data_IF_778501675993
#
_entry.id   IF_778501675993
#
_cell.length_a   1.000
_cell.length_b   1.000
_cell.length_c   1.000
_cell.angle_alpha   90.00
_cell.angle_beta   90.00
_cell.angle_gamma   90.00
#
_symmetry.space_group_name_H-M   'P 1'
#
loop_
_entity.id
_entity.type
_entity.pdbx_description
1 polymer ?
#
# COMPACT_ATOMS: atom_id res chain seq x y z
N UNK A 1 18.00 25.44 5.03
CA UNK A 1 16.87 25.87 5.30
C UNK A 1 16.87 25.17 7.18
N UNK A 2 16.26 25.59 8.02
CA UNK A 2 16.23 25.32 9.15
C UNK A 2 15.46 24.98 9.93
N UNK A 3 14.53 23.66 9.69
CA UNK A 3 13.37 23.53 10.21
C UNK A 3 13.62 22.83 11.97
N UNK A 4 13.08 23.68 12.44
CA UNK A 4 12.75 23.88 13.93
C UNK A 4 11.86 22.26 14.01
N UNK A 5 12.45 21.49 14.50
CA UNK A 5 11.26 20.01 14.91
C UNK A 5 10.59 20.75 16.08
N UNK A 6 9.35 21.02 15.91
CA UNK A 6 8.04 21.26 16.70
C UNK A 6 7.73 19.70 17.39
N UNK A 7 8.38 19.79 19.39
CA UNK A 7 8.03 18.24 19.82
C UNK A 7 6.69 18.71 19.81
N UNK A 8 5.67 17.31 19.41
CA UNK A 8 4.30 16.74 19.31
C UNK A 8 3.34 17.14 17.89
N UNK A 9 4.15 17.54 17.12
CA UNK A 9 3.47 17.33 15.46
C UNK A 9 3.27 15.72 15.38
N UNK A 10 1.60 15.38 15.12
CA UNK A 10 1.58 13.83 15.08
C UNK A 10 2.07 13.71 13.17
N UNK A 11 3.16 13.36 12.63
CA UNK A 11 3.53 13.20 11.07
C UNK A 11 2.43 12.40 10.79
N UNK A 12 1.23 12.52 9.72
CA UNK A 12 0.49 11.62 9.13
C UNK A 12 1.38 11.34 7.49
N UNK A 13 0.90 10.35 7.72
CA UNK A 13 1.82 9.18 6.62
C UNK A 13 0.65 7.95 5.85
N UNK A 14 0.56 8.20 4.82
CA UNK A 14 0.05 7.39 4.42
C UNK A 14 0.97 6.63 2.92
N UNK A 15 1.06 5.34 2.71
CA UNK A 15 1.22 4.32 2.09
C UNK A 15 0.90 3.86 0.89
N UNK A 16 1.48 3.59 -0.36
CA UNK A 16 0.67 3.41 -1.07
C UNK A 16 1.38 2.25 -2.02
N UNK A 17 0.85 1.02 -1.55
CA UNK A 17 1.11 -0.62 -2.09
C UNK A 17 0.82 -0.69 -3.57
N UNK A 18 1.88 -1.25 -4.29
CA UNK A 18 1.42 -1.48 -5.73
C UNK A 18 1.46 -2.96 -6.23
N UNK A 19 0.78 -3.42 -6.87
CA UNK A 19 0.76 -4.67 -7.63
C UNK A 19 1.18 -4.18 -8.91
N UNK A 20 2.47 -4.83 -9.91
CA UNK A 20 2.10 -4.64 -11.29
C UNK A 20 2.40 -5.79 -11.43
N UNK A 21 1.95 -5.89 -13.09
CA UNK A 21 1.85 -7.29 -14.04
C UNK A 21 2.66 -7.02 -14.87
N UNK A 22 4.10 -6.89 -14.28
CA UNK A 22 5.30 -6.33 -15.24
C UNK A 22 6.53 -6.21 -14.65
N UNK A 23 7.72 -5.83 -15.36
CA UNK A 23 8.75 -5.42 -14.78
C UNK A 23 8.70 -3.94 -14.13
N UNK A 24 10.04 -3.67 -13.63
CA UNK A 24 10.05 -2.63 -12.82
C UNK A 24 10.32 -1.36 -13.20
N UNK A 25 10.78 -1.20 -14.90
CA UNK A 25 10.96 -0.24 -15.96
C UNK A 25 9.95 -0.03 -16.32
N UNK A 26 8.69 -0.31 -16.81
CA UNK A 26 7.85 -0.56 -17.41
C UNK A 26 6.53 0.51 -16.22
N UNK A 27 6.91 -0.28 -15.05
CA UNK A 27 6.15 0.41 -14.39
C UNK A 27 6.36 2.19 -13.87
N UNK A 28 7.36 2.04 -13.89
CA UNK A 28 8.65 3.26 -13.80
C UNK A 28 7.84 4.50 -15.19
N UNK A 29 8.17 3.79 -16.33
CA UNK A 29 7.68 4.89 -17.12
C UNK A 29 6.33 5.48 -17.29
N UNK A 30 5.54 4.09 -16.70
CA UNK A 30 4.37 4.31 -16.42
C UNK A 30 3.59 5.09 -15.08
N UNK A 31 4.41 5.28 -13.90
CA UNK A 31 3.90 6.25 -13.22
C UNK A 31 4.36 7.23 -13.34
N UNK A 32 5.73 7.85 -14.04
CA UNK A 32 5.88 9.08 -14.44
C UNK A 32 5.22 9.43 -15.53
N UNK A 33 4.48 8.88 -16.28
CA UNK A 33 3.48 9.68 -17.19
C UNK A 33 2.20 10.06 -16.49
N UNK A 34 1.43 8.83 -15.76
CA UNK A 34 0.41 9.23 -15.20
C UNK A 34 0.55 9.43 -13.84
N UNK A 35 1.22 9.42 -13.06
CA UNK A 35 1.44 9.66 -11.52
C UNK A 35 2.83 10.10 -10.96
N UNK A 36 2.82 11.25 -11.85
CA UNK A 36 4.30 11.76 -11.50
C UNK A 36 4.51 12.44 -9.75
N UNK A 37 3.59 12.79 -9.45
CA UNK A 37 3.53 13.43 -7.77
C UNK A 37 4.10 12.30 -6.81
N UNK A 38 3.91 10.93 -7.27
CA UNK A 38 4.56 9.69 -6.73
C UNK A 38 5.85 9.86 -6.79
N UNK A 39 6.48 9.98 -7.35
CA UNK A 39 8.42 9.77 -7.55
C UNK A 39 8.65 8.77 -7.19
N UNK A 40 7.68 7.68 -7.61
CA UNK A 40 8.40 6.25 -7.77
C UNK A 40 9.55 6.20 -8.22
N UNK A 41 10.64 5.27 -7.16
CA UNK A 41 12.47 5.04 -8.09
C UNK A 41 12.34 3.57 -7.75
N UNK A 42 13.29 2.98 -8.75
CA UNK A 42 13.82 1.39 -9.10
C UNK A 42 14.10 1.40 -7.65
N UNK A 43 14.74 1.78 -6.54
CA UNK A 43 14.77 1.29 -5.38
C UNK A 43 13.74 1.30 -4.80
N UNK A 44 12.27 1.74 -4.89
CA UNK A 44 11.12 1.19 -3.80
C UNK A 44 10.40 0.41 -4.84
N UNK A 45 11.07 -0.76 -5.94
CA UNK A 45 10.45 -1.79 -7.12
C UNK A 45 10.91 -3.08 -6.29
N UNK A 46 10.14 -4.26 -5.85
CA UNK A 46 10.56 -5.34 -5.78
C UNK A 46 10.12 -6.44 -6.66
N UNK A 47 10.67 -6.61 -7.49
CA UNK A 47 10.58 -7.95 -8.92
C UNK A 47 10.26 -9.22 -7.64
N UNK A 48 9.42 -9.74 -7.94
CA UNK A 48 8.97 -11.42 -7.87
C UNK A 48 8.32 -11.79 -8.34
N UNK A 49 8.09 -13.34 -7.99
CA UNK A 49 6.62 -14.00 -8.77
C UNK A 49 5.67 -13.65 -8.91
N UNK A 50 4.53 -13.81 -9.05
CA UNK A 50 3.09 -13.45 -8.39
C UNK A 50 2.77 -14.51 -6.96
N UNK A 51 3.15 -15.66 -6.97
CA UNK A 51 3.37 -16.18 -5.70
C UNK A 51 3.94 -15.51 -4.35
N UNK A 52 4.95 -14.71 -4.51
CA UNK A 52 6.01 -14.46 -3.65
C UNK A 52 5.19 -13.52 -3.50
N UNK A 53 4.83 -12.35 -4.69
CA UNK A 53 3.98 -11.39 -4.19
C UNK A 53 2.73 -11.44 -2.98
N UNK A 54 2.10 -12.62 -3.07
CA UNK A 54 0.74 -12.91 -1.99
C UNK A 54 1.73 -12.92 -0.46
N UNK A 55 3.01 -13.56 -0.68
CA UNK A 55 4.16 -13.11 0.42
C UNK A 55 4.35 -12.09 1.26
N UNK A 56 4.69 -11.10 0.62
CA UNK A 56 4.65 -9.65 0.34
C UNK A 56 3.33 -8.88 1.04
N UNK A 57 2.26 -9.40 0.58
CA UNK A 57 0.52 -8.85 0.81
C UNK A 57 0.39 -9.29 2.44
N UNK A 58 0.75 -10.63 2.43
CA UNK A 58 0.55 -11.39 4.09
C UNK A 58 1.57 -11.00 4.99
N UNK A 59 2.19 -10.01 4.88
CA UNK A 59 3.40 -9.61 5.60
C UNK A 59 4.49 -10.71 5.92
N UNK A 60 4.72 -11.62 5.05
CA UNK A 60 5.81 -12.71 5.46
C UNK A 60 6.95 -11.81 4.98
N UNK A 61 8.31 -12.04 5.75
CA UNK A 61 9.25 -11.85 5.70
C UNK A 61 9.78 -12.23 3.77
N UNK A 62 10.35 -11.27 3.52
CA UNK A 62 10.96 -11.92 2.49
C UNK A 62 12.04 -13.36 2.24
N UNK A 63 11.68 -14.15 1.23
CA UNK A 63 12.56 -15.58 0.91
C UNK A 63 11.97 -16.44 1.69
N UNK A 64 10.72 -15.98 2.58
CA UNK A 64 9.70 -17.48 2.66
C UNK A 64 9.46 -17.98 2.11
N UNK A 65 9.41 -19.67 2.22
CA UNK A 65 8.61 -20.61 1.59
C UNK A 65 7.64 -20.39 1.30
N UNK A 66 6.79 -20.51 -0.13
CA UNK A 66 5.80 -20.47 -0.78
C UNK A 66 4.42 -21.05 0.04
N UNK A 67 5.62 -22.58 0.23
CA UNK A 67 4.24 -23.75 0.63
C UNK A 67 3.68 -23.32 1.97
N UNK A 68 4.60 -22.02 2.67
CA UNK A 68 3.76 -21.99 4.29
C UNK A 68 2.44 -21.06 4.06
N UNK A 69 1.47 -21.07 2.29
CA UNK A 69 0.49 -20.44 2.36
C UNK A 69 -0.55 -21.63 2.28
N UNK A 70 0.13 -22.49 2.74
CA UNK A 70 -0.71 -23.87 2.80
C UNK A 70 -1.54 -24.35 3.77
N UNK A 71 -0.50 -23.52 5.18
CA UNK A 71 -0.64 -23.31 6.63
C UNK A 71 -2.48 -22.99 6.93
N UNK A 72 -3.23 -23.25 7.67
CA UNK A 72 -4.16 -22.73 8.19
C UNK A 72 -4.26 -21.96 9.66
N UNK A 73 -2.86 -21.90 10.30
CA UNK A 73 -2.36 -21.43 11.74
C UNK A 73 -2.64 -19.86 11.22
N UNK A 74 -3.42 -19.17 11.38
CA UNK A 74 -3.11 -17.44 11.45
C UNK A 74 -1.81 -17.19 12.63
N UNK A 75 -0.72 -16.19 11.68
CA UNK A 75 -0.01 -15.74 12.00
C UNK A 75 -0.27 -14.81 13.52
N UNK A 76 -1.02 -13.84 13.50
CA UNK A 76 -1.35 -12.90 14.18
C UNK A 76 -3.23 -13.76 14.66
N UNK A 77 -3.37 -13.24 15.82
CA UNK A 77 -5.34 -12.98 16.32
C UNK A 77 -5.06 -11.66 16.85
N UNK A 78 -5.77 -10.71 15.58
CA UNK A 78 -6.08 -9.52 15.80
C UNK A 78 -7.61 -9.19 15.88
N UNK A 79 -7.97 -8.70 16.97
CA UNK A 79 -9.33 -8.38 17.07
C UNK A 79 -9.66 -6.94 16.36
N UNK A 80 -10.47 -6.73 15.48
CA UNK A 80 -10.31 -5.61 14.53
C UNK A 80 -11.82 -5.49 14.59
N UNK A 81 -12.61 -3.82 14.31
CA UNK A 81 -13.52 -3.58 13.99
C UNK A 81 -13.17 -2.65 12.57
N UNK A 82 -14.13 -3.15 11.29
CA UNK A 82 -13.94 -2.02 10.21
C UNK A 82 -14.82 -1.75 9.98
N UNK A 83 -15.38 -1.21 8.83
CA UNK A 83 -16.18 -0.65 7.85
C UNK A 83 -15.76 -0.32 6.90
N UNK A 84 -16.50 -0.30 5.87
CA UNK A 84 -15.93 0.46 4.23
C UNK A 84 -17.04 1.32 3.61
N UNK A 85 -16.94 2.34 2.38
CA UNK A 85 -17.74 2.50 1.75
C UNK A 85 -17.29 2.67 0.57
N UNK A 86 -17.98 3.02 -0.40
CA UNK A 86 -17.62 3.20 -1.99
C UNK A 86 -17.53 5.05 -2.44
N UNK A 87 -17.20 5.16 -2.92
CA UNK A 87 -16.88 6.46 -3.44
C UNK A 87 -16.95 6.99 -4.57
N UNK A 88 -18.31 8.05 -5.30
CA UNK A 88 -18.59 8.41 -6.65
C UNK A 88 -17.61 9.57 -6.88
N UNK A 89 -17.17 10.04 -6.06
CA UNK A 89 -16.54 11.43 -6.53
C UNK A 89 -15.68 11.70 -5.82
N UNK A 90 -14.37 12.27 -6.05
CA UNK A 90 -12.78 12.57 -5.49
C UNK A 90 -13.75 12.87 -3.51
N UNK A 91 -13.14 12.41 -2.94
CA UNK A 91 -13.08 13.63 -1.59
C UNK A 91 -12.26 14.50 -1.37
N UNK A 92 -12.96 15.79 -1.50
CA UNK A 92 -12.52 17.38 -1.08
C UNK A 92 -11.12 17.43 -0.75
N UNK A 93 -10.19 18.32 -0.89
CA UNK A 93 -9.20 18.13 0.16
C UNK A 93 -9.21 18.33 1.44
N UNK A 94 -9.83 19.27 1.69
CA UNK A 94 -10.79 19.81 3.49
C UNK A 94 -11.34 18.46 4.00
N UNK A 95 -12.25 17.40 3.70
CA UNK A 95 -12.58 16.07 3.65
C UNK A 95 -11.00 15.15 3.81
N UNK A 96 -10.19 15.35 3.15
CA UNK A 96 -8.96 14.55 3.86
C UNK A 96 -8.61 15.05 4.95
N UNK A 97 -8.01 16.44 5.13
CA UNK A 97 -7.83 17.30 6.14
C UNK A 97 -8.22 16.62 7.06
N UNK A 98 -9.28 16.80 7.26
CA UNK A 98 -10.59 16.59 8.52
C UNK A 98 -9.87 14.86 8.72
N UNK A 99 -10.33 13.49 7.86
CA UNK A 99 -9.84 12.70 7.94
C UNK A 99 -8.44 12.44 8.93
N UNK A 100 -7.19 12.94 8.02
CA UNK A 100 -6.33 12.93 8.58
C UNK A 100 -6.08 13.62 10.19
N UNK A 101 -6.49 14.50 10.14
CA UNK A 101 -6.93 15.22 11.73
C UNK A 101 -7.54 14.18 12.53
N UNK A 102 -8.55 13.92 12.27
CA UNK A 102 -9.33 13.33 13.74
C UNK A 102 -8.98 11.46 13.81
N UNK A 103 -8.58 11.18 12.47
CA UNK A 103 -8.07 9.51 12.24
C UNK A 103 -7.28 9.93 13.60
N UNK A 104 -7.00 9.21 14.68
CA UNK A 104 -6.11 8.79 15.91
C UNK A 104 -5.56 7.81 15.57
N UNK A 105 -5.43 7.04 14.65
CA UNK A 105 -4.93 5.38 13.86
C UNK A 105 -4.15 6.33 12.74
N UNK A 106 -2.79 5.92 12.62
CA UNK A 106 -1.92 6.80 11.61
C UNK A 106 -1.95 5.11 11.26
N UNK A 107 -2.63 5.18 9.81
CA UNK A 107 -2.82 4.13 8.79
C UNK A 107 -4.12 4.23 8.26
N UNK A 108 -3.78 4.85 7.03
CA UNK A 108 -5.24 4.93 5.81
C UNK A 108 -4.54 4.12 5.29
N UNK A 109 -4.79 3.02 4.67
CA UNK A 109 -4.23 2.28 3.82
C UNK A 109 -5.69 2.18 2.79
N UNK A 110 -5.43 2.89 1.75
CA UNK A 110 -5.71 3.01 0.66
C UNK A 110 -5.16 2.04 -0.50
N UNK A 111 -6.23 0.82 -0.26
CA UNK A 111 -5.85 -0.34 -1.15
C UNK A 111 -6.38 -0.20 -2.37
N UNK A 112 -5.40 -0.14 -3.74
CA UNK A 112 -6.19 -0.05 -5.33
C UNK A 112 -5.89 -1.60 -5.19
N UNK A 113 -6.88 -2.45 -5.51
CA UNK A 113 -7.25 -3.46 -6.00
C UNK A 113 -7.24 -3.44 -7.43
N UNK A 114 -7.17 -4.20 -8.33
CA UNK A 114 -7.46 -4.64 -9.45
C UNK A 114 -7.08 -5.98 -10.32
N UNK A 115 -7.95 -6.58 -10.36
CA UNK A 115 -8.10 -7.87 -10.99
C UNK A 115 -7.52 -7.94 -12.16
N UNK A 116 -6.91 -9.33 -12.61
CA UNK A 116 -7.13 -10.17 -14.03
C UNK A 116 -7.56 -11.72 -13.73
N UNK A 117 -8.03 -11.78 -14.89
CA UNK A 117 -8.42 -13.46 -14.58
C UNK A 117 -7.62 -14.05 -15.23
N UNK A 118 -7.94 -15.49 -14.84
CA UNK A 118 -7.32 -16.94 -15.54
C UNK A 118 -7.56 -17.30 -16.65
N UNK A 119 -6.27 -17.39 -17.26
CA UNK A 119 -5.92 -18.19 -18.48
C UNK A 119 -5.41 -19.41 -18.15
N UNK A 120 -5.43 -20.43 -18.55
CA UNK A 120 -4.67 -21.43 -18.59
C UNK A 120 -4.56 -22.31 -17.24
#
# INVERSE_FOLDING_TARGET
MNSSFRTGEKTKRATFLTLFLGDSEKLLSLMNETFPPLRLKQSDCTEMSWVESVLFWTNFPAGTPVNILLSRVPQILTHLKRKSDYLKNPIPKQGLEFIFENDRIGISNVYIQSLWRNNG
#
